data_IF_478379386686
#
_entry.id   IF_478379386686
#
_cell.length_a   1.000
_cell.length_b   1.000
_cell.length_c   1.000
_cell.angle_alpha   90.00
_cell.angle_beta   90.00
_cell.angle_gamma   90.00
#
_symmetry.space_group_name_H-M   'P 1'
#
loop_
_entity.id
_entity.type
_entity.pdbx_description
1 polymer ?
#
# COMPACT_ATOMS: atom_id res chain seq x y z
N UNK A 1 3.80 17.23 11.07
CA UNK A 1 2.54 17.19 11.04
C UNK A 1 2.03 16.04 10.12
N UNK A 2 2.42 14.92 9.59
CA UNK A 2 2.22 13.35 9.22
C UNK A 2 2.78 12.21 10.16
N UNK A 3 4.09 13.05 11.09
CA UNK A 3 4.69 12.04 12.12
C UNK A 3 3.58 11.78 13.06
N UNK A 4 3.01 12.69 13.23
CA UNK A 4 1.94 12.79 14.39
C UNK A 4 1.13 11.80 14.48
N UNK A 5 0.17 12.03 12.99
CA UNK A 5 -0.88 10.73 12.56
C UNK A 5 -0.17 9.02 12.39
N UNK A 6 1.10 9.07 12.73
CA UNK A 6 1.49 7.68 12.81
C UNK A 6 0.27 6.82 13.85
N UNK A 7 -0.24 5.65 13.10
CA UNK A 7 -1.06 4.62 13.74
C UNK A 7 -2.37 5.37 13.47
N UNK A 8 -2.52 6.23 12.71
CA UNK A 8 -3.80 6.48 12.21
C UNK A 8 -4.38 5.87 10.71
N UNK A 9 -4.91 5.41 10.65
CA UNK A 9 -5.99 4.66 9.12
C UNK A 9 -6.81 5.77 8.24
N UNK A 10 -6.09 5.95 6.87
CA UNK A 10 -6.65 6.84 6.04
C UNK A 10 -6.97 5.68 4.65
N UNK A 11 -7.81 6.34 4.24
CA UNK A 11 -8.73 5.61 2.64
C UNK A 11 -7.24 6.26 2.01
N UNK A 12 -6.68 5.14 1.22
CA UNK A 12 -6.15 5.62 -0.07
C UNK A 12 -6.46 4.84 -1.58
N UNK A 13 -6.02 5.14 -2.21
CA UNK A 13 -6.48 4.05 -3.30
C UNK A 13 -4.95 3.61 -4.32
N UNK A 14 -4.51 2.47 -4.66
CA UNK A 14 -3.70 1.95 -5.11
C UNK A 14 -3.53 2.69 -5.94
N UNK A 15 -1.81 3.35 -6.42
CA UNK A 15 -1.43 4.12 -7.11
C UNK A 15 -0.86 3.26 -8.39
N UNK A 16 -0.19 2.32 -7.88
CA UNK A 16 0.69 1.64 -8.57
C UNK A 16 1.30 0.21 -7.71
N UNK A 17 1.23 -0.79 -8.69
CA UNK A 17 1.82 -1.98 -7.91
C UNK A 17 2.83 -3.11 -8.60
N UNK A 18 3.59 -3.44 -7.96
CA UNK A 18 5.19 -3.93 -8.11
C UNK A 18 5.07 -4.90 -7.79
N UNK A 19 6.13 -5.67 -7.38
CA UNK A 19 6.59 -7.21 -7.55
C UNK A 19 7.38 -7.35 -5.89
N UNK A 20 7.41 -6.37 -4.74
CA UNK A 20 7.86 -5.67 -3.83
C UNK A 20 6.63 -5.24 -2.85
N UNK A 21 5.29 -4.72 -3.49
CA UNK A 21 4.43 -4.17 -2.60
C UNK A 21 3.59 -3.39 -3.58
N UNK A 22 3.08 -2.94 -3.02
CA UNK A 22 1.83 -1.50 -3.64
C UNK A 22 2.08 -0.33 -3.10
N UNK A 23 1.82 1.04 -3.96
CA UNK A 23 1.95 2.11 -3.54
C UNK A 23 0.63 2.81 -3.52
N UNK A 24 -0.24 3.42 -2.69
CA UNK A 24 -0.83 3.87 -2.14
C UNK A 24 -0.72 5.50 -2.14
N UNK A 25 -1.77 5.88 -2.81
CA UNK A 25 -2.10 7.57 -2.40
C UNK A 25 -3.20 7.70 -1.47
N UNK A 26 -3.05 8.28 -0.44
CA UNK A 26 -4.17 8.86 0.47
C UNK A 26 -5.03 9.48 -0.02
N UNK A 27 -6.18 10.00 -0.37
CA UNK A 27 -7.21 10.86 -0.87
C UNK A 27 -7.43 12.06 -0.25
N UNK A 28 -7.22 12.00 1.05
CA UNK A 28 -6.77 13.36 2.05
C UNK A 28 -5.98 13.99 1.77
N UNK A 29 -4.39 13.32 1.97
CA UNK A 29 -3.29 14.32 1.74
C UNK A 29 -2.71 14.53 0.21
N UNK A 30 -2.73 13.60 -0.41
CA UNK A 30 -2.76 13.18 -1.65
C UNK A 30 -1.16 12.77 -1.62
N UNK A 31 -0.37 12.01 -0.70
CA UNK A 31 0.15 11.91 -0.43
C UNK A 31 0.54 10.52 -1.05
N UNK A 32 1.73 9.70 -1.30
CA UNK A 32 2.43 8.76 -1.73
C UNK A 32 2.64 7.57 -0.23
N UNK A 33 2.02 6.66 -0.30
CA UNK A 33 2.89 5.98 0.63
C UNK A 33 3.04 4.10 0.04
N UNK A 34 4.41 3.75 0.81
CA UNK A 34 4.41 2.15 0.47
C UNK A 34 3.98 0.87 1.34
N UNK A 35 2.94 0.56 0.71
CA UNK A 35 3.01 -1.04 1.72
C UNK A 35 3.87 -2.31 0.95
N UNK A 36 4.44 -2.81 1.89
CA UNK A 36 5.41 -3.64 1.79
C UNK A 36 4.40 -5.05 1.46
N UNK A 37 5.38 -6.11 0.81
CA UNK A 37 4.44 -7.18 0.62
C UNK A 37 4.30 -8.10 1.39
N UNK A 38 5.33 -7.83 2.45
CA UNK A 38 5.25 -8.29 3.55
C UNK A 38 4.66 -7.88 4.65
N UNK A 39 3.97 -6.60 4.74
CA UNK A 39 3.08 -6.30 5.13
C UNK A 39 1.74 -6.84 5.31
N UNK A 40 1.37 -7.05 3.60
CA UNK A 40 0.33 -7.96 3.72
C UNK A 40 0.31 -9.17 4.67
N UNK A 41 -0.70 -9.66 4.74
CA UNK A 41 -0.80 -11.07 5.16
C UNK A 41 -0.32 -12.70 4.81
N UNK A 42 0.01 -12.73 5.64
CA UNK A 42 1.26 -14.52 5.95
C UNK A 42 0.57 -15.17 4.74
N UNK A 43 0.34 -14.48 3.20
CA UNK A 43 0.40 -15.72 1.82
C UNK A 43 1.42 -14.76 0.91
N UNK A 44 1.17 -15.89 0.00
CA UNK A 44 2.13 -16.04 -1.12
C UNK A 44 1.62 -14.92 -1.80
N UNK A 45 1.91 -13.63 -2.08
CA UNK A 45 1.53 -12.98 -3.44
C UNK A 45 2.71 -13.20 -4.32
N UNK A 46 1.64 -13.19 -5.64
CA UNK A 46 2.43 -13.14 -6.96
C UNK A 46 2.31 -11.74 -7.98
N UNK A 47 3.10 -11.18 -8.31
CA UNK A 47 2.60 -9.83 -9.42
C UNK A 47 2.60 -10.93 -10.71
N UNK A 48 1.21 -10.68 -10.96
CA UNK A 48 1.14 -10.43 -12.48
C UNK A 48 1.43 -9.42 -13.25
N UNK A 49 2.36 -9.26 -13.88
CA UNK A 49 2.69 -8.41 -14.57
C UNK A 49 1.37 -7.83 -16.17
N UNK A 50 0.68 -8.87 -16.72
CA UNK A 50 -0.12 -8.96 -17.39
C UNK A 50 -1.27 -7.57 -16.74
N UNK A 51 -1.98 -8.22 -15.67
CA UNK A 51 -2.96 -7.64 -15.14
C UNK A 51 -2.26 -6.68 -14.17
N UNK A 52 -1.08 -6.09 -13.63
CA UNK A 52 -0.44 -5.40 -13.55
C UNK A 52 -1.04 -5.29 -11.72
N UNK A 53 -1.03 -7.09 -10.85
CA UNK A 53 -1.97 -7.07 -9.82
C UNK A 53 -0.95 -7.68 -9.27
N UNK A 54 -1.40 -7.85 -7.74
CA UNK A 54 -0.46 -8.65 -6.84
C UNK A 54 -2.01 -9.50 -6.40
N UNK A 55 -1.88 -10.83 -6.82
CA UNK A 55 -2.43 -12.08 -6.13
C UNK A 55 -2.16 -12.90 -5.36
N UNK A 56 -2.30 -12.95 -3.80
CA UNK A 56 -2.60 -13.84 -3.24
C UNK A 56 -2.33 -15.25 -3.39
N UNK A 57 -1.93 -16.37 -3.38
CA UNK A 57 -1.87 -17.59 -3.87
C UNK A 57 -3.13 -18.41 -3.07
N UNK A 58 -3.47 -18.31 -1.92
CA UNK A 58 -4.51 -18.93 -1.27
C UNK A 58 -5.96 -18.36 -1.65
N UNK A 59 -5.65 -17.36 -2.41
CA UNK A 59 -7.16 -17.13 -2.58
C UNK A 59 -7.75 -15.26 -2.02
N UNK A 60 -6.66 -15.25 -1.10
CA UNK A 60 -7.32 -14.51 -0.15
C UNK A 60 -7.21 -13.01 -0.27
N UNK A 61 -6.75 -12.02 -1.58
CA UNK A 61 -7.06 -10.93 -1.84
C UNK A 61 -6.33 -10.77 -3.03
N UNK A 62 -6.66 -9.54 -3.95
CA UNK A 62 -6.12 -9.53 -5.12
C UNK A 62 -6.25 -7.44 -4.60
N UNK A 63 -4.88 -7.34 -5.29
CA UNK A 63 -4.81 -5.61 -5.22
C UNK A 63 -4.15 -5.70 -6.57
N UNK A 64 -5.42 -4.48 -7.00
CA UNK A 64 -4.68 -3.74 -8.69
C UNK A 64 -4.97 -2.48 -8.54
N UNK A 65 -4.16 -2.04 -9.41
CA UNK A 65 -4.54 -0.42 -9.93
C UNK A 65 -5.99 0.23 -9.66
N UNK A 66 -6.20 1.31 -8.99
CA UNK A 66 -7.14 1.46 -8.75
C UNK A 66 -8.39 1.02 -7.66
N UNK A 67 -7.96 0.17 -6.79
CA UNK A 67 -8.71 -0.09 -6.24
C UNK A 67 -8.43 0.60 -4.65
N UNK A 68 -9.39 0.62 -4.10
CA UNK A 68 -9.65 1.66 -2.73
C UNK A 68 -9.56 0.89 -1.86
N UNK A 69 -8.76 0.90 -0.70
CA UNK A 69 -8.22 0.29 0.87
C UNK A 69 -8.07 1.23 1.19
N UNK A 70 -8.36 0.77 2.81
CA UNK A 70 -7.71 1.65 3.97
C UNK A 70 -6.32 1.14 4.20
N UNK A 71 -5.40 1.95 4.33
CA UNK A 71 -4.14 1.76 5.24
C UNK A 71 -3.84 2.49 6.24
N UNK A 72 -2.35 2.32 7.22
CA UNK A 72 -2.33 2.90 8.48
C UNK A 72 -0.85 2.86 8.51
N UNK A 73 -0.90 4.47 9.12
CA UNK A 73 0.33 4.77 8.50
C UNK A 73 1.16 4.09 9.94
N UNK A 74 2.22 3.75 9.13
CA UNK A 74 3.35 2.99 10.11
C UNK A 74 4.60 3.85 10.48
N UNK A 75 5.09 4.34 9.38
CA UNK A 75 6.37 4.92 9.68
C UNK A 75 6.03 6.19 8.62
N UNK A 76 6.49 7.84 9.03
CA UNK A 76 6.60 8.79 7.67
C UNK A 76 8.16 9.50 8.22
N UNK A 77 8.56 9.08 6.56
CA UNK A 77 9.88 9.95 6.65
C UNK A 77 9.68 11.31 5.95
N UNK A 78 9.84 12.59 6.61
CA UNK A 78 9.66 13.74 5.65
C UNK A 78 10.92 14.00 4.83
N UNK A 79 12.14 13.72 4.95
CA UNK A 79 13.02 13.78 4.17
C UNK A 79 12.67 13.13 2.70
N UNK A 80 12.41 12.10 2.57
CA UNK A 80 12.20 11.34 1.23
C UNK A 80 10.49 11.50 0.96
N UNK A 81 10.03 12.27 1.73
CA UNK A 81 8.61 12.64 1.74
C UNK A 81 7.63 11.13 1.21
N UNK A 82 8.46 10.39 1.85
CA UNK A 82 7.55 8.56 1.49
C UNK A 82 6.92 8.41 3.22
N UNK A 83 5.97 7.44 2.95
CA UNK A 83 5.40 6.89 4.52
C UNK A 83 5.24 5.62 4.28
N UNK A 84 5.74 4.44 5.00
CA UNK A 84 5.59 3.53 5.67
C UNK A 84 4.49 2.96 5.62
N UNK A 85 3.10 1.74 4.87
CA UNK A 85 1.99 2.05 4.86
C UNK A 85 1.93 0.08 5.56
N UNK A 86 0.75 0.21 5.86
CA UNK A 86 0.37 -1.73 6.32
C UNK A 86 -0.64 -1.69 6.53
#
# INVERSE_FOLDING_TARGET
FMQDHVGETFEGVVSSVTGFGIFVRITEYHIDGLVHITSLDDDYYRYDDVKQCLAGDSGARQYRLGDQLQVKVAAVNLDERKIDLI
#
